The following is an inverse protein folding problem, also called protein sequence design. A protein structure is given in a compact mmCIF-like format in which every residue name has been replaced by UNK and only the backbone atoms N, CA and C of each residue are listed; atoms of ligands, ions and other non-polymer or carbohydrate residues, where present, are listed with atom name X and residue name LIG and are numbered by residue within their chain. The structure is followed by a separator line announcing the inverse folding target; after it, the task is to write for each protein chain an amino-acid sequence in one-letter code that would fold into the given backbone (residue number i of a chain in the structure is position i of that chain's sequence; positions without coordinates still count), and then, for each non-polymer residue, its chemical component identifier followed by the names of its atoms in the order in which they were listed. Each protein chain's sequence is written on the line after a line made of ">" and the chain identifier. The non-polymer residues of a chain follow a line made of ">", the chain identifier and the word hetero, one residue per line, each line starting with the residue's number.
data_IF_283239540996
#
_entry.id   IF_283239540996
#
_cell.length_a   1.000
_cell.length_b   1.000
_cell.length_c   1.000
_cell.angle_alpha   90.00
_cell.angle_beta   90.00
_cell.angle_gamma   90.00
#
_symmetry.space_group_name_H-M   'P 1'
#
loop_
_entity.id
_entity.type
_entity.pdbx_description
1 polymer ?
#
# COMPACT_ATOMS: atom_id res chain seq x y z
N UNK A 1 41.07 7.26 -12.16
CA UNK A 1 39.71 6.44 -11.00
C UNK A 1 39.06 6.82 -11.29
N UNK A 2 37.64 6.56 -11.93
CA UNK A 2 36.24 6.93 -11.88
C UNK A 2 35.90 6.58 -10.38
N UNK A 3 35.30 7.56 -9.69
CA UNK A 3 35.03 7.24 -8.15
C UNK A 3 33.57 6.82 -8.24
N UNK A 4 33.67 5.71 -7.68
CA UNK A 4 32.37 4.70 -7.79
C UNK A 4 31.03 5.54 -7.00
N UNK A 5 29.97 5.64 -7.97
CA UNK A 5 29.24 6.97 -7.20
C UNK A 5 28.35 5.18 -6.38
N UNK A 6 28.02 5.82 -4.96
CA UNK A 6 27.82 4.62 -3.98
C UNK A 6 26.47 4.90 -3.97
N UNK A 7 25.56 5.84 -4.52
CA UNK A 7 24.65 6.01 -4.97
C UNK A 7 23.60 5.21 -6.15
N UNK A 8 24.34 5.17 -6.72
CA UNK A 8 24.08 4.20 -8.46
C UNK A 8 24.52 2.63 -7.90
N UNK A 9 25.52 2.37 -7.03
CA UNK A 9 25.63 0.72 -6.58
C UNK A 9 24.46 0.78 -5.85
N UNK A 10 23.77 1.64 -4.83
CA UNK A 10 23.05 0.86 -3.88
C UNK A 10 21.31 0.94 -4.57
N UNK A 11 21.86 1.63 -5.33
CA UNK A 11 19.82 1.34 -6.38
C UNK A 11 20.16 0.02 -6.92
N UNK A 12 21.35 -0.21 -7.73
CA UNK A 12 21.65 -1.36 -8.41
C UNK A 12 21.56 -2.84 -7.80
N UNK A 13 21.85 -2.80 -6.41
CA UNK A 13 21.84 -3.93 -5.57
C UNK A 13 20.64 -4.10 -4.94
N UNK A 14 19.92 -2.74 -4.76
CA UNK A 14 18.30 -2.76 -4.26
C UNK A 14 17.14 -3.31 -5.54
N UNK A 15 17.46 -2.79 -7.11
CA UNK A 15 16.96 -3.43 -8.13
C UNK A 15 17.27 -4.82 -7.78
N UNK A 16 18.22 -5.76 -7.87
CA UNK A 16 18.86 -6.73 -7.62
C UNK A 16 17.64 -7.51 -6.68
N UNK A 17 17.75 -6.89 -5.00
CA UNK A 17 17.04 -7.85 -4.12
C UNK A 17 15.29 -7.77 -4.37
N UNK A 18 15.12 -6.62 -5.24
CA UNK A 18 13.48 -6.42 -5.45
C UNK A 18 13.46 -7.67 -6.28
N UNK A 19 14.18 -8.55 -7.06
CA UNK A 19 13.71 -9.78 -8.26
C UNK A 19 13.60 -10.79 -7.23
N UNK A 20 14.29 -10.59 -6.07
CA UNK A 20 14.49 -12.43 -5.23
C UNK A 20 12.88 -12.44 -5.25
N UNK A 21 12.64 -14.22 -5.11
CA UNK A 21 11.23 -14.55 -5.23
C UNK A 21 10.92 -14.48 -3.37
N UNK A 22 11.19 -14.49 -2.87
CA UNK A 22 11.07 -14.36 -1.22
C UNK A 22 10.33 -12.85 -1.09
N UNK A 23 10.67 -11.74 -1.90
CA UNK A 23 10.48 -10.00 -1.84
C UNK A 23 9.12 -10.25 -2.62
N UNK A 24 8.55 -11.36 -3.53
CA UNK A 24 7.50 -11.43 -4.48
C UNK A 24 6.36 -11.36 -3.44
N UNK A 25 6.63 -11.67 -2.38
CA UNK A 25 5.83 -12.05 -0.97
C UNK A 25 4.97 -10.52 -0.53
N UNK A 26 5.84 -9.55 -0.56
CA UNK A 26 6.18 -8.13 -0.16
C UNK A 26 5.23 -7.30 -1.03
N UNK A 27 4.30 -7.14 -2.34
CA UNK A 27 3.94 -6.31 -3.52
C UNK A 27 3.79 -5.24 -3.12
N UNK A 28 3.25 -5.03 -1.78
CA UNK A 28 2.87 -3.70 -1.19
C UNK A 28 4.42 -3.05 -1.02
N UNK A 29 5.59 -3.12 0.03
CA UNK A 29 6.54 -2.88 0.45
C UNK A 29 7.52 -2.96 -0.82
N UNK A 30 7.27 -3.63 -2.64
CA UNK A 30 8.15 -3.84 -3.48
C UNK A 30 7.55 -2.36 -3.88
N UNK A 31 6.05 -2.19 -4.16
CA UNK A 31 5.63 -1.10 -4.53
C UNK A 31 5.95 0.32 -3.62
N UNK A 32 6.42 0.01 -2.59
CA UNK A 32 6.84 1.64 -1.71
C UNK A 32 8.47 1.90 -2.28
N UNK A 33 9.08 0.86 -2.80
CA UNK A 33 10.53 1.11 -3.26
C UNK A 33 10.20 1.46 -4.67
N UNK A 34 9.99 0.83 -5.32
CA UNK A 34 9.65 0.81 -6.74
C UNK A 34 9.04 2.04 -7.39
N UNK A 35 8.29 2.71 -6.14
CA UNK A 35 7.69 4.62 -6.60
C UNK A 35 8.46 5.40 -6.03
N UNK A 36 9.39 4.85 -5.39
CA UNK A 36 10.01 5.78 -4.61
C UNK A 36 9.19 6.37 -3.29
N UNK A 37 8.60 6.15 -2.58
CA UNK A 37 7.78 6.52 -1.45
C UNK A 37 9.06 7.09 -0.57
N UNK A 38 8.42 8.73 -0.17
CA UNK A 38 9.68 8.68 0.88
C UNK A 38 9.05 8.61 2.05
N UNK A 39 9.47 8.46 3.20
CA UNK A 39 9.43 7.69 4.68
C UNK A 39 7.93 8.56 4.98
N UNK A 40 7.81 10.15 4.55
CA UNK A 40 6.76 10.80 5.04
C UNK A 40 5.12 10.45 4.12
N UNK A 41 5.24 10.11 3.02
CA UNK A 41 4.31 9.89 2.04
C UNK A 41 4.08 8.15 2.25
N UNK A 42 5.04 7.18 2.79
CA UNK A 42 4.87 5.69 3.65
C UNK A 42 3.84 5.89 4.69
N UNK A 43 4.70 7.05 5.79
CA UNK A 43 3.86 6.98 6.57
C UNK A 43 2.32 7.71 7.33
N UNK A 44 2.48 8.30 5.96
CA UNK A 44 0.77 9.10 5.85
C UNK A 44 -0.03 8.18 5.29
N UNK A 45 0.38 7.00 4.16
CA UNK A 45 -0.28 6.09 3.51
C UNK A 45 -0.73 4.96 4.52
N UNK A 46 0.24 5.25 5.72
CA UNK A 46 0.22 3.84 7.21
C UNK A 46 -0.86 4.71 8.26
N UNK A 47 -0.96 6.03 7.98
CA UNK A 47 -2.00 6.63 9.07
C UNK A 47 -3.60 6.54 8.29
N UNK A 48 -3.37 6.50 6.78
CA UNK A 48 -4.80 6.44 6.62
C UNK A 48 -4.90 5.15 6.54
N UNK A 49 -4.76 3.68 6.75
CA UNK A 49 -4.52 2.77 6.76
C UNK A 49 -5.60 2.31 7.63
N UNK A 50 -4.62 2.58 9.22
CA UNK A 50 -5.20 2.86 10.33
C UNK A 50 -6.61 3.54 10.74
N UNK A 51 -6.77 4.46 10.24
CA UNK A 51 -7.84 5.40 10.41
C UNK A 51 -9.33 5.05 9.78
N UNK A 52 -8.62 4.08 8.57
CA UNK A 52 -9.81 3.44 7.64
C UNK A 52 -10.27 1.91 8.29
N UNK A 53 -9.51 1.59 9.24
CA UNK A 53 -9.67 0.52 9.71
C UNK A 53 -10.33 0.79 10.86
N UNK A 54 -10.10 1.72 11.82
CA UNK A 54 -10.64 2.24 13.01
C UNK A 54 -12.49 2.15 12.57
N UNK A 55 -12.74 3.37 11.26
CA UNK A 55 -13.87 3.13 11.10
C UNK A 55 -14.38 2.53 10.08
N UNK A 56 -13.90 1.57 9.38
CA UNK A 56 -14.40 0.17 9.64
C UNK A 56 -14.69 -0.50 10.39
N UNK A 57 -14.26 -0.65 11.80
CA UNK A 57 -14.54 -1.51 12.97
C UNK A 57 -16.01 -1.30 13.27
N UNK A 58 -15.84 0.22 13.54
CA UNK A 58 -17.03 1.13 14.06
C UNK A 58 -18.47 0.87 13.19
N UNK A 59 -18.16 0.81 11.89
CA UNK A 59 -19.27 1.15 10.89
C UNK A 59 -19.54 -0.79 11.04
N UNK A 60 -18.86 -1.81 11.09
CA UNK A 60 -19.31 -3.32 11.48
C UNK A 60 -19.73 -3.19 12.51
N UNK A 61 -19.34 -2.44 13.73
CA UNK A 61 -20.05 -2.96 15.15
C UNK A 61 -21.57 -1.80 14.97
N UNK A 62 -22.28 -1.01 14.32
CA UNK A 62 -22.94 -0.62 14.62
C UNK A 62 -24.17 -1.14 13.20
N UNK A 63 -23.43 -1.97 12.45
CA UNK A 63 -24.28 -2.79 11.74
C UNK A 63 -24.35 -2.53 10.16
N UNK A 64 -23.56 -1.39 9.72
CA UNK A 64 -23.21 -1.25 8.80
C UNK A 64 -22.91 -2.34 7.47
N UNK A 65 -23.69 -2.13 6.36
CA UNK A 65 -23.60 -2.67 4.77
C UNK A 65 -22.40 -2.05 4.13
N UNK A 66 -22.45 -1.03 3.99
CA UNK A 66 -22.35 -0.34 2.73
C UNK A 66 -21.11 0.74 3.35
N UNK A 67 -20.01 0.11 3.05
CA UNK A 67 -18.97 0.81 2.86
C UNK A 67 -17.98 1.55 1.84
N UNK A 68 -18.68 1.80 0.94
CA UNK A 68 -18.63 3.10 -0.31
C UNK A 68 -17.63 4.05 0.21
N UNK A 69 -17.99 4.80 1.51
CA UNK A 69 -17.26 5.76 1.98
C UNK A 69 -15.53 5.92 2.21
N UNK A 70 -15.65 4.55 2.71
CA UNK A 70 -14.37 4.08 2.89
C UNK A 70 -13.14 4.03 1.74
N UNK A 71 -13.60 3.98 0.73
CA UNK A 71 -12.95 3.30 -0.72
C UNK A 71 -12.76 5.17 -1.31
N UNK A 72 -13.73 5.80 -1.03
CA UNK A 72 -13.83 7.04 -1.65
C UNK A 72 -12.41 7.71 -0.96
N UNK A 73 -12.80 7.86 0.38
CA UNK A 73 -11.24 8.22 1.75
C UNK A 73 -10.21 7.70 1.00
N UNK A 74 -10.17 6.53 0.99
CA UNK A 74 -8.79 5.81 0.41
C UNK A 74 -8.25 6.24 -0.59
N UNK A 75 -9.24 6.46 -1.90
CA UNK A 75 -8.90 7.47 -3.35
C UNK A 75 -8.41 8.59 -3.35
N UNK A 76 -9.50 9.63 -2.12
CA UNK A 76 -9.25 10.96 -1.74
C UNK A 76 -7.43 11.23 -1.10
N UNK A 77 -7.25 10.07 -0.28
CA UNK A 77 -6.34 10.70 0.34
C UNK A 77 -5.19 9.71 0.54
N UNK A 78 -4.99 8.78 -0.63
CA UNK A 78 -3.84 7.94 -0.95
C UNK A 78 -2.80 8.68 -1.43
N UNK A 79 -1.37 8.28 -1.27
CA UNK A 79 -0.23 8.86 -1.62
C UNK A 79 -0.92 8.50 -3.32
N UNK A 80 -0.46 10.05 -4.31
CA UNK A 80 -0.61 9.87 -6.12
C UNK A 80 0.63 9.18 -6.46
N UNK A 81 1.46 8.72 -5.80
CA UNK A 81 2.69 7.77 -6.59
C UNK A 81 1.92 6.23 -6.66
N UNK A 82 0.87 5.88 -6.08
CA UNK A 82 0.18 4.56 -5.43
C UNK A 82 -0.76 5.02 -6.55
N UNK A 83 -1.10 3.48 -7.13
CA UNK A 83 -2.71 2.72 -7.65
C UNK A 83 -3.61 2.67 -7.15
N UNK A 84 -4.86 3.17 -6.85
CA UNK A 84 -6.10 2.78 -6.15
C UNK A 84 -5.95 1.34 -5.97
N UNK A 85 -6.40 0.65 -7.02
CA UNK A 85 -6.33 -1.15 -7.46
C UNK A 85 -5.35 -1.89 -6.82
N UNK A 86 -3.91 -1.01 -7.67
CA UNK A 86 -2.89 -2.25 -7.18
C UNK A 86 -2.65 -2.06 -5.86
N UNK A 87 -3.23 -0.78 -5.17
CA UNK A 87 -2.42 -0.70 -3.77
C UNK A 87 -3.25 -1.48 -2.58
N UNK A 88 -4.77 -1.46 -3.17
CA UNK A 88 -5.62 -2.02 -2.44
C UNK A 88 -5.15 -3.97 -2.96
N UNK A 89 -4.80 -4.34 -3.82
CA UNK A 89 -4.78 -6.00 -4.01
C UNK A 89 -3.18 -5.99 -3.50
N UNK A 90 -2.14 -5.37 -3.35
CA UNK A 90 -1.18 -5.77 -2.79
C UNK A 90 -0.75 -5.46 -0.97
N UNK A 91 -1.74 -4.18 -0.75
CA UNK A 91 -1.71 -4.84 0.72
C UNK A 91 -2.42 -5.50 1.60
N UNK A 92 -3.70 -6.25 0.35
CA UNK A 92 -4.14 -7.52 0.84
C UNK A 92 -3.28 -8.69 0.92
N UNK A 93 -2.58 -8.61 -0.03
CA UNK A 93 -1.83 -9.77 -0.51
C UNK A 93 -0.95 -10.14 0.83
N UNK A 94 -0.04 -8.88 1.33
CA UNK A 94 0.75 -8.96 2.52
C UNK A 94 -0.10 -9.06 3.48
N UNK A 95 -0.71 -8.89 3.61
CA UNK A 95 -2.13 -9.47 4.86
C UNK A 95 -2.16 -8.50 5.98
N UNK A 96 -1.70 -7.56 5.33
CA UNK A 96 -2.45 -5.93 6.38
C UNK A 96 -3.78 -5.19 6.07
N UNK A 97 -4.39 -5.29 7.39
CA UNK A 97 -5.63 -5.04 7.22
C UNK A 97 -7.18 -5.47 6.78
N UNK A 98 -6.71 -7.34 6.65
CA UNK A 98 -7.25 -8.26 5.86
C UNK A 98 -8.69 -8.02 5.49
N UNK A 99 -9.51 -7.87 6.65
CA UNK A 99 -11.30 -7.44 6.49
C UNK A 99 -11.72 -6.06 5.72
N UNK A 100 -10.30 -5.11 6.12
CA UNK A 100 -11.12 -3.96 5.07
C UNK A 100 -10.75 -4.09 3.98
N UNK A 101 -9.46 -4.33 3.28
CA UNK A 101 -9.20 -4.69 2.25
C UNK A 101 -9.68 -5.89 1.11
N UNK A 102 -10.06 -6.54 1.99
CA UNK A 102 -11.29 -7.29 1.42
C UNK A 102 -12.99 -6.64 1.26
N UNK A 103 -12.93 -5.81 1.78
CA UNK A 103 -14.05 -5.02 1.35
C UNK A 103 -13.82 -4.04 0.13
N UNK A 104 -13.05 -3.31 0.52
CA UNK A 104 -12.19 -2.40 -0.48
C UNK A 104 -12.38 -3.25 -1.63
N UNK A 105 -11.74 -4.32 -2.06
CA UNK A 105 -11.70 -4.96 -3.02
C UNK A 105 -12.84 -5.31 -3.67
N UNK A 106 -13.80 -5.52 -3.02
CA UNK A 106 -15.39 -5.75 -3.57
C UNK A 106 -15.72 -3.95 -4.58
N UNK A 107 -15.55 -3.22 -4.28
CA UNK A 107 -15.99 -2.05 -4.85
C UNK A 107 -14.90 -1.78 -6.06
N UNK A 108 -13.96 -1.70 -6.17
CA UNK A 108 -12.73 -2.01 -6.81
C UNK A 108 -13.26 -2.51 -8.29
N UNK A 109 -13.83 -3.86 -8.58
CA UNK A 109 -13.88 -4.65 -9.17
C UNK A 109 -15.18 -5.09 -9.80
N UNK A 110 -16.27 -3.79 -9.15
CA UNK A 110 -17.73 -3.98 -9.64
C UNK A 110 -17.87 -2.86 -10.47
#
# INVERSE_FOLDING_TARGET
>A
MKTENCCETFHFQMQLLLNIEELQRYPFTKMVIEKNLTEHEYVETMKLLESLHETYIEEQEEGFVHHEPLLLHYAGMLCYKLSIEESIEAIYHEGMYPDLMKTLRKYVHN
#
